data_IF_387429733970
#
_entry.id   IF_387429733970
#
_cell.length_a   1.000
_cell.length_b   1.000
_cell.length_c   1.000
_cell.angle_alpha   90.00
_cell.angle_beta   90.00
_cell.angle_gamma   90.00
#
_symmetry.space_group_name_H-M   'P 1'
#
loop_
_entity.id
_entity.type
_entity.pdbx_description
1 polymer ?
#
# COMPACT_ATOMS: atom_id res chain seq x y z
N UNK A 1 65.82 -32.67 -14.45
CA UNK A 1 65.87 -33.31 -13.02
C UNK A 1 64.91 -33.51 -12.38
N UNK A 2 64.21 -34.15 -12.11
CA UNK A 2 62.89 -34.05 -11.88
C UNK A 2 62.54 -33.89 -9.79
N UNK A 3 61.49 -33.47 -9.01
CA UNK A 3 60.66 -34.04 -9.05
C UNK A 3 59.67 -33.42 -8.80
N UNK A 4 58.17 -34.05 -8.99
CA UNK A 4 57.49 -34.89 -8.66
C UNK A 4 57.01 -34.51 -6.88
N UNK A 5 55.78 -34.10 -6.81
CA UNK A 5 54.93 -34.07 -5.69
C UNK A 5 53.30 -33.93 -5.80
N UNK A 6 52.52 -34.71 -5.85
CA UNK A 6 50.96 -35.01 -5.36
C UNK A 6 50.62 -33.86 -5.00
N UNK A 7 49.50 -33.47 -5.30
CA UNK A 7 48.31 -34.58 -5.41
C UNK A 7 47.18 -34.41 -4.63
N UNK A 8 45.88 -33.43 -4.31
CA UNK A 8 44.84 -33.65 -3.75
C UNK A 8 43.62 -32.82 -4.19
N UNK A 9 42.72 -33.67 -4.60
CA UNK A 9 41.17 -33.56 -4.60
C UNK A 9 40.91 -32.83 -3.96
N UNK A 10 39.80 -31.89 -4.18
CA UNK A 10 38.94 -30.90 -3.42
C UNK A 10 37.39 -31.60 -3.83
N UNK A 11 36.67 -31.97 -3.56
CA UNK A 11 35.39 -32.77 -3.81
C UNK A 11 34.62 -31.95 -2.82
N UNK A 12 32.77 -31.61 -3.06
CA UNK A 12 32.42 -30.61 -1.91
C UNK A 12 32.22 -31.61 -1.13
N UNK A 13 31.88 -31.28 0.52
CA UNK A 13 30.88 -31.41 0.82
C UNK A 13 28.86 -30.89 1.45
N UNK A 14 28.30 -31.74 0.53
CA UNK A 14 26.74 -30.88 0.77
C UNK A 14 26.50 -31.24 2.26
N UNK A 15 26.13 -30.36 2.62
CA UNK A 15 25.30 -29.82 4.10
C UNK A 15 23.73 -30.23 3.73
N UNK A 16 23.08 -31.47 3.80
CA UNK A 16 21.96 -31.82 3.64
C UNK A 16 21.55 -31.85 5.40
N UNK A 17 20.35 -30.89 6.08
CA UNK A 17 20.14 -30.85 6.89
C UNK A 17 18.69 -32.06 6.94
N UNK A 18 19.00 -32.89 7.60
CA UNK A 18 18.05 -33.55 8.02
C UNK A 18 16.96 -33.08 9.54
N UNK A 19 16.23 -32.72 9.72
CA UNK A 19 15.03 -32.92 10.66
C UNK A 19 14.50 -33.84 10.84
N UNK A 20 14.80 -34.40 11.78
CA UNK A 20 14.26 -35.61 12.23
C UNK A 20 12.91 -35.62 12.85
N UNK A 21 12.04 -36.21 12.76
CA UNK A 21 10.76 -36.35 12.99
C UNK A 21 10.28 -36.79 14.68
N UNK A 22 10.12 -36.31 15.26
CA UNK A 22 9.80 -36.77 16.90
C UNK A 22 8.33 -36.38 17.17
N UNK A 23 7.75 -37.85 16.76
CA UNK A 23 6.26 -38.13 17.40
C UNK A 23 6.18 -39.09 18.24
N UNK A 24 6.25 -38.92 19.50
CA UNK A 24 6.09 -39.10 20.68
C UNK A 24 4.70 -39.69 21.02
N UNK A 25 3.94 -41.36 21.12
CA UNK A 25 2.96 -41.89 21.12
C UNK A 25 2.82 -41.90 22.51
N UNK A 26 1.95 -41.51 22.95
CA UNK A 26 0.66 -41.37 24.54
C UNK A 26 0.27 -42.61 23.84
N UNK A 27 -0.19 -43.68 25.03
CA UNK A 27 -1.01 -45.06 24.66
C UNK A 27 -1.63 -44.66 26.12
N UNK A 28 -2.94 -44.59 26.62
CA UNK A 28 -3.92 -45.94 27.08
C UNK A 28 -3.80 -45.41 28.54
N UNK A 29 -5.01 -45.13 29.44
CA UNK A 29 -5.94 -46.11 30.48
C UNK A 29 -7.34 -45.79 30.07
N UNK A 30 -8.43 -46.21 29.58
CA UNK A 30 -9.45 -45.87 30.74
C UNK A 30 -9.53 -46.05 32.02
N UNK A 31 -10.10 -45.14 32.48
CA UNK A 31 -10.94 -46.05 34.65
C UNK A 31 -12.18 -45.13 33.69
N UNK A 32 -13.30 -45.91 34.45
CA UNK A 32 -15.19 -45.69 34.49
C UNK A 32 -14.90 -45.39 36.01
N UNK A 33 -15.59 -44.39 36.17
CA UNK A 33 -16.55 -44.45 37.55
C UNK A 33 -17.07 -43.12 37.72
N UNK A 34 -18.42 -43.35 38.13
CA UNK A 34 -19.13 -41.98 37.90
C UNK A 34 -19.02 -40.90 39.17
N UNK A 35 -19.10 -39.64 39.15
CA UNK A 35 -19.02 -38.42 40.62
C UNK A 35 -19.84 -37.43 39.64
N UNK A 36 -21.47 -37.60 40.25
CA UNK A 36 -22.83 -36.58 40.07
C UNK A 36 -22.24 -35.04 41.00
N UNK A 37 -21.82 -34.00 40.04
CA UNK A 37 -21.50 -32.60 40.59
C UNK A 37 -21.47 -31.90 40.21
N UNK A 38 -22.79 -30.81 40.07
CA UNK A 38 -23.08 -28.91 39.34
C UNK A 38 -22.35 -28.91 38.22
N UNK A 39 -23.04 -28.28 37.41
CA UNK A 39 -23.65 -26.95 36.12
C UNK A 39 -23.19 -26.15 37.38
N UNK A 40 -21.51 -25.59 37.19
CA UNK A 40 -21.85 -24.13 37.05
C UNK A 40 -21.97 -23.42 36.33
N UNK A 41 -23.28 -22.69 36.41
CA UNK A 41 -24.11 -21.96 35.67
C UNK A 41 -22.91 -20.72 35.57
N UNK A 42 -22.18 -20.51 34.67
CA UNK A 42 -21.61 -19.38 34.91
C UNK A 42 -22.66 -18.49 34.12
N UNK A 43 -23.33 -17.70 34.86
CA UNK A 43 -23.88 -16.25 34.40
C UNK A 43 -22.57 -15.50 34.07
N UNK A 44 -22.62 -16.04 32.73
CA UNK A 44 -21.92 -14.85 31.93
C UNK A 44 -23.30 -14.18 31.76
N UNK A 45 -23.09 -12.14 32.09
CA UNK A 45 -24.12 -11.82 31.66
C UNK A 45 -24.53 -11.62 29.96
N UNK A 46 -25.19 -12.42 29.62
CA UNK A 46 -25.24 -11.73 28.45
C UNK A 46 -25.82 -10.62 27.98
N UNK A 47 -24.84 -9.78 28.06
CA UNK A 47 -24.44 -7.94 27.82
C UNK A 47 -25.53 -8.44 26.30
N UNK A 48 -26.57 -8.03 25.96
CA UNK A 48 -27.56 -7.86 24.67
C UNK A 48 -26.82 -7.39 23.59
N UNK A 49 -25.97 -8.40 23.39
CA UNK A 49 -24.64 -7.64 22.33
C UNK A 49 -25.64 -7.35 21.12
N UNK A 50 -25.97 -5.88 20.90
CA UNK A 50 -26.63 -5.48 19.58
C UNK A 50 -25.71 -5.85 18.38
N UNK A 51 -26.38 -7.15 17.89
CA UNK A 51 -25.89 -7.49 16.82
C UNK A 51 -25.58 -7.05 15.84
N UNK A 52 -26.47 -5.96 15.58
CA UNK A 52 -26.27 -4.63 14.36
C UNK A 52 -25.09 -3.91 14.49
N UNK A 53 -24.64 -3.45 15.30
CA UNK A 53 -23.41 -2.84 16.14
C UNK A 53 -22.08 -3.08 14.88
N UNK A 54 -22.18 -4.96 14.98
CA UNK A 54 -21.20 -5.77 13.70
C UNK A 54 -21.40 -4.81 12.44
N UNK A 55 -22.36 -4.88 12.06
CA UNK A 55 -22.55 -4.26 10.65
C UNK A 55 -22.46 -2.80 11.02
N UNK A 56 -22.51 -1.77 11.69
CA UNK A 56 -21.93 -0.87 11.55
C UNK A 56 -20.38 -0.42 11.69
N UNK A 57 -19.81 -1.17 12.40
CA UNK A 57 -18.63 -1.66 12.86
C UNK A 57 -17.61 -1.68 11.54
N UNK A 58 -18.61 -2.79 11.06
CA UNK A 58 -18.36 -3.11 9.61
C UNK A 58 -17.74 -2.34 8.11
N UNK A 59 -18.77 -1.43 8.62
CA UNK A 59 -19.42 -0.71 7.89
C UNK A 59 -18.32 0.71 7.51
N UNK A 60 -18.08 0.99 8.77
CA UNK A 60 -17.23 2.17 9.11
C UNK A 60 -15.74 2.23 8.87
N UNK A 61 -15.41 0.42 9.40
CA UNK A 61 -13.84 -0.12 8.74
C UNK A 61 -14.04 -0.01 6.72
N UNK A 62 -14.92 -0.25 6.16
CA UNK A 62 -14.94 -0.40 5.25
C UNK A 62 -14.77 0.46 4.65
N UNK A 63 -15.58 1.74 4.93
CA UNK A 63 -15.27 3.03 3.96
C UNK A 63 -14.21 3.74 4.45
N UNK A 64 -13.41 3.39 5.51
CA UNK A 64 -12.33 4.39 6.19
C UNK A 64 -11.03 3.65 5.26
N UNK A 65 -11.55 2.19 4.80
CA UNK A 65 -10.47 1.68 3.99
C UNK A 65 -10.66 1.90 2.17
N UNK A 66 -12.11 1.96 1.70
CA UNK A 66 -12.35 2.81 0.65
C UNK A 66 -11.09 3.98 0.70
N UNK A 67 -11.59 5.02 1.46
CA UNK A 67 -10.95 6.24 1.69
C UNK A 67 -9.13 6.16 1.71
N UNK A 68 -8.79 5.36 2.03
CA UNK A 68 -7.32 4.97 2.23
C UNK A 68 -6.68 4.63 0.91
N UNK A 69 -7.47 3.79 0.15
CA UNK A 69 -7.01 3.04 -1.00
C UNK A 69 -7.89 4.65 -2.40
N UNK A 70 -8.24 5.06 -2.26
CA UNK A 70 -8.46 5.95 -2.91
C UNK A 70 -7.53 7.31 -3.18
N UNK A 71 -7.41 7.54 -2.09
CA UNK A 71 -5.77 8.11 -1.31
C UNK A 71 -4.39 7.76 -2.03
N UNK A 72 -4.22 6.66 -1.47
CA UNK A 72 -3.36 5.38 -2.39
C UNK A 72 -3.34 5.85 -3.44
N UNK A 73 -3.64 5.52 -4.54
CA UNK A 73 -4.10 5.68 -6.25
C UNK A 73 -3.91 7.05 -6.30
N UNK A 74 -4.68 7.91 -5.53
CA UNK A 74 -3.87 9.32 -5.74
C UNK A 74 -2.53 9.70 -5.80
N UNK A 75 -2.10 9.50 -4.69
CA UNK A 75 -0.74 9.48 -4.88
C UNK A 75 0.09 8.00 -5.58
N UNK A 76 -0.10 7.44 -6.54
CA UNK A 76 0.27 6.82 -7.64
C UNK A 76 -0.12 7.58 -9.09
N UNK A 77 -0.93 8.31 -9.17
CA UNK A 77 -1.15 9.10 -10.20
C UNK A 77 0.39 10.00 -10.86
N UNK A 78 1.21 9.01 -11.41
CA UNK A 78 1.84 9.61 -11.75
C UNK A 78 2.02 10.16 -13.07
N UNK A 79 1.24 9.99 -14.00
CA UNK A 79 0.68 11.05 -15.06
C UNK A 79 0.57 12.40 -15.16
N UNK A 80 0.58 13.08 -14.12
CA UNK A 80 0.90 14.51 -14.16
C UNK A 80 2.16 14.78 -13.36
N UNK A 81 2.67 15.95 -14.16
CA UNK A 81 3.45 17.00 -13.49
C UNK A 81 4.01 16.63 -12.21
N UNK A 82 5.01 15.91 -11.21
CA UNK A 82 5.12 15.87 -9.70
C UNK A 82 5.60 17.33 -9.91
N UNK A 83 5.21 18.00 -9.11
CA UNK A 83 5.70 19.79 -8.80
C UNK A 83 6.89 19.78 -7.45
N UNK A 84 7.13 18.51 -7.01
CA UNK A 84 7.96 18.07 -6.09
C UNK A 84 9.56 17.51 -6.49
N UNK A 85 9.41 17.26 -8.03
CA UNK A 85 10.68 17.15 -8.74
C UNK A 85 11.81 17.96 -8.54
N UNK A 86 11.99 19.52 -8.07
CA UNK A 86 13.02 20.37 -8.21
C UNK A 86 13.31 20.47 -6.75
N UNK A 87 12.49 19.95 -5.17
CA UNK A 87 12.56 20.03 -3.88
C UNK A 87 14.24 19.47 -3.24
N UNK A 88 14.63 18.46 -4.05
CA UNK A 88 16.09 18.23 -3.98
C UNK A 88 16.80 18.75 -4.56
N UNK A 89 16.60 19.93 -5.32
CA UNK A 89 17.61 20.55 -6.14
C UNK A 89 18.56 22.08 -5.18
N UNK A 90 19.82 22.18 -5.38
CA UNK A 90 20.37 23.24 -5.12
C UNK A 90 20.15 24.52 -5.94
N UNK A 91 20.18 25.48 -5.24
CA UNK A 91 20.38 26.99 -6.28
C UNK A 91 21.00 27.59 -6.29
N UNK A 92 21.93 27.79 -7.16
CA UNK A 92 22.63 28.68 -7.02
C UNK A 92 24.38 29.00 -6.25
N UNK A 93 25.67 29.36 -5.70
CA UNK A 93 26.63 29.07 -5.52
C UNK A 93 26.11 28.66 -3.51
N UNK A 94 25.55 29.55 -3.09
CA UNK A 94 25.28 28.95 -1.64
C UNK A 94 24.67 27.98 -1.53
N UNK A 95 24.48 27.01 -2.17
CA UNK A 95 23.50 25.35 -2.33
C UNK A 95 22.19 25.71 -1.42
N UNK A 96 21.39 27.09 -1.66
CA UNK A 96 20.29 26.91 -1.01
C UNK A 96 19.19 26.40 -1.30
N UNK A 97 18.03 25.34 -0.66
CA UNK A 97 17.35 24.73 -1.29
C UNK A 97 16.21 25.06 -2.27
N UNK A 98 16.24 24.40 -3.30
CA UNK A 98 14.78 25.07 -4.16
C UNK A 98 13.58 25.90 -3.59
N UNK A 99 13.28 25.18 -2.90
CA UNK A 99 12.01 25.42 -1.62
C UNK A 99 11.74 26.92 -1.41
N UNK A 100 13.24 27.12 -1.15
CA UNK A 100 13.36 28.70 -0.33
C UNK A 100 13.73 29.86 -1.25
N UNK A 101 13.87 29.70 -2.50
CA UNK A 101 14.32 30.39 -3.67
C UNK A 101 13.01 30.77 -4.57
N UNK A 102 12.15 29.24 -5.01
CA UNK A 102 11.31 29.19 -6.42
C UNK A 102 10.33 28.17 -5.24
N UNK A 103 8.95 28.51 -5.91
CA UNK A 103 7.72 27.12 -5.93
C UNK A 103 7.40 26.99 -7.07
N UNK A 104 6.54 25.53 -7.25
CA UNK A 104 6.49 24.72 -8.41
C UNK A 104 5.03 24.86 -8.54
N UNK A 105 4.36 25.17 -8.97
CA UNK A 105 2.70 24.91 -9.52
C UNK A 105 2.75 24.39 -10.36
N UNK A 106 1.59 23.82 -10.96
CA UNK A 106 1.46 22.67 -12.38
C UNK A 106 0.42 23.43 -13.04
N UNK A 107 0.85 23.44 -14.07
CA UNK A 107 -0.24 24.13 -15.54
C UNK A 107 -0.34 22.95 -16.36
N UNK A 108 -1.79 22.44 -16.07
CA UNK A 108 -2.13 20.89 -17.17
C UNK A 108 -0.82 19.80 -16.42
N UNK A 109 -1.64 18.99 -17.48
CA UNK A 109 -0.37 17.59 -16.88
C UNK A 109 1.07 17.27 -17.40
N UNK A 110 1.39 18.27 -18.27
CA UNK A 110 3.03 17.99 -18.97
C UNK A 110 3.64 19.49 -18.54
N UNK A 111 3.18 20.57 -17.87
CA UNK A 111 4.10 21.91 -17.77
C UNK A 111 3.75 21.99 -16.34
N UNK A 112 5.31 22.60 -15.91
CA UNK A 112 5.20 23.30 -14.36
C UNK A 112 5.56 24.37 -14.94
N UNK A 113 5.28 25.55 -13.64
CA UNK A 113 5.26 27.00 -13.45
C UNK A 113 6.39 26.82 -12.46
N UNK A 114 7.22 27.09 -12.39
CA UNK A 114 7.88 27.43 -11.21
C UNK A 114 8.08 28.99 -11.04
N UNK A 115 7.66 29.57 -10.16
CA UNK A 115 7.56 30.89 -9.85
C UNK A 115 8.85 31.39 -8.52
N UNK A 116 10.24 31.72 -9.13
CA UNK A 116 10.56 32.47 -8.34
C UNK A 116 10.37 33.79 -7.76
N UNK A 117 10.99 33.30 -6.41
CA UNK A 117 10.74 34.92 -5.30
C UNK A 117 11.29 36.24 -5.56
N UNK A 118 12.75 35.98 -6.05
CA UNK A 118 13.08 37.08 -6.42
C UNK A 118 14.05 37.12 -7.59
N UNK A 119 13.67 38.12 -8.92
CA UNK A 119 13.92 37.89 -10.28
C UNK A 119 15.53 37.96 -10.49
N UNK A 120 16.14 38.52 -10.12
CA UNK A 120 18.05 38.11 -9.94
C UNK A 120 17.77 36.54 -9.66
N UNK A 121 17.78 35.96 -8.88
CA UNK A 121 17.49 34.69 -8.99
C UNK A 121 17.36 33.75 -9.97
N UNK A 122 16.56 33.89 -11.07
CA UNK A 122 15.87 33.22 -11.63
C UNK A 122 16.80 32.59 -12.80
N UNK A 123 18.12 33.40 -12.68
CA UNK A 123 19.32 32.74 -14.00
C UNK A 123 19.63 31.67 -13.17
N UNK A 124 20.18 31.91 -12.20
CA UNK A 124 20.34 30.99 -11.15
C UNK A 124 19.50 29.58 -10.91
N UNK A 125 18.44 29.89 -11.11
CA UNK A 125 17.40 28.67 -10.92
C UNK A 125 17.38 27.95 -12.16
N UNK A 126 17.53 28.54 -13.55
CA UNK A 126 17.77 28.29 -14.83
C UNK A 126 18.73 27.57 -15.06
N UNK A 127 19.79 27.77 -14.57
CA UNK A 127 21.21 27.09 -14.46
C UNK A 127 21.08 25.87 -13.78
N UNK A 128 20.56 25.74 -12.51
CA UNK A 128 20.30 24.66 -11.44
C UNK A 128 19.65 23.93 -12.14
N UNK A 129 18.24 24.09 -12.70
CA UNK A 129 17.10 23.31 -13.49
C UNK A 129 18.08 22.65 -14.82
N UNK A 130 19.04 23.36 -15.09
CA UNK A 130 19.39 22.75 -16.83
C UNK A 130 20.94 21.64 -16.10
N UNK A 131 21.54 21.52 -14.82
CA UNK A 131 22.56 21.41 -14.64
C UNK A 131 22.29 19.96 -13.32
N UNK A 132 21.28 19.52 -13.40
CA UNK A 132 20.02 18.67 -12.46
C UNK A 132 20.22 17.55 -13.03
N UNK A 133 20.57 17.23 -14.57
CA UNK A 133 20.52 16.48 -15.07
C UNK A 133 19.05 15.61 -15.81
N UNK A 134 17.92 16.45 -15.68
CA UNK A 134 16.97 16.46 -15.64
C UNK A 134 16.48 16.41 -16.59
N UNK A 135 17.44 16.70 -17.74
CA UNK A 135 16.88 16.82 -19.26
C UNK A 135 15.59 17.67 -19.68
N UNK A 136 15.43 18.84 -19.38
CA UNK A 136 14.44 19.79 -18.96
C UNK A 136 14.96 21.50 -19.09
N UNK A 137 14.19 21.79 -20.50
CA UNK A 137 14.25 23.36 -20.37
C UNK A 137 12.91 23.90 -20.29
N UNK A 138 13.50 25.29 -18.97
CA UNK A 138 12.73 25.95 -18.93
C UNK A 138 13.05 27.22 -19.34
N UNK A 139 11.75 27.24 -20.39
CA UNK A 139 11.51 29.08 -20.66
C UNK A 139 11.11 29.72 -19.97
N UNK A 140 10.99 31.39 -20.15
CA UNK A 140 10.89 32.16 -19.24
C UNK A 140 9.60 32.48 -19.75
N UNK A 141 8.10 33.28 -19.32
CA UNK A 141 7.06 33.49 -19.63
C UNK A 141 7.93 35.14 -20.51
N UNK A 142 7.21 35.54 -21.65
CA UNK A 142 7.26 36.87 -21.94
C UNK A 142 6.76 38.14 -21.00
N UNK A 143 5.47 37.75 -20.61
CA UNK A 143 4.53 38.68 -19.93
C UNK A 143 5.47 38.67 -17.95
N UNK A 144 6.07 37.44 -17.77
CA UNK A 144 6.61 37.63 -16.26
C UNK A 144 7.86 37.01 -16.22
N UNK A 145 8.93 37.85 -15.49
CA UNK A 145 10.43 38.08 -15.24
C UNK A 145 10.58 36.86 -14.04
N UNK A 146 9.42 36.84 -13.26
CA UNK A 146 9.58 35.77 -12.05
C UNK A 146 9.43 33.85 -12.40
N UNK A 147 8.74 33.87 -13.66
CA UNK A 147 7.80 32.66 -13.80
C UNK A 147 8.51 32.19 -15.09
N UNK A 148 9.14 30.95 -14.93
CA UNK A 148 9.92 29.94 -15.61
C UNK A 148 8.35 28.63 -15.87
N UNK A 149 8.17 28.61 -17.61
CA UNK A 149 7.29 27.49 -17.67
C UNK A 149 8.68 26.33 -18.14
N UNK A 150 8.41 24.88 -17.28
CA UNK A 150 8.96 24.12 -18.08
C UNK A 150 7.94 22.87 -18.26
N UNK A 151 8.49 22.37 -19.78
CA UNK A 151 7.65 21.36 -20.62
C UNK A 151 8.55 20.47 -20.22
N UNK A 152 7.43 18.98 -19.49
CA UNK A 152 7.70 17.63 -19.42
C UNK A 152 7.62 17.03 -20.44
N UNK A 153 8.64 15.82 -20.89
CA UNK A 153 8.24 15.05 -21.67
C UNK A 153 7.07 14.01 -20.69
N UNK A 154 6.28 14.01 -22.14
CA UNK A 154 4.93 12.73 -21.88
C UNK A 154 5.61 11.47 -21.22
N UNK A 155 4.71 10.64 -20.06
CA UNK A 155 5.72 9.69 -19.92
C UNK A 155 5.77 8.31 -20.89
N UNK A 156 6.62 7.41 -20.80
CA UNK A 156 7.00 6.30 -21.66
C UNK A 156 5.69 5.64 -21.25
N UNK A 157 5.58 4.60 -22.63
CA UNK A 157 5.09 3.38 -22.38
C UNK A 157 5.02 2.37 -21.59
N UNK A 158 6.48 2.22 -20.74
CA UNK A 158 6.98 1.37 -19.88
C UNK A 158 6.46 1.96 -18.46
N UNK A 159 6.86 3.28 -18.63
CA UNK A 159 6.47 4.10 -16.91
C UNK A 159 5.18 3.64 -16.78
N UNK A 160 4.09 4.15 -17.77
CA UNK A 160 2.66 3.88 -17.85
C UNK A 160 2.56 2.49 -17.52
N UNK A 161 3.23 1.55 -18.01
CA UNK A 161 2.60 0.09 -17.67
C UNK A 161 3.22 -0.32 -15.87
N UNK A 162 4.38 0.30 -15.75
CA UNK A 162 4.73 0.15 -14.28
C UNK A 162 4.30 0.42 -13.47
N UNK A 163 3.45 2.11 -13.77
CA UNK A 163 2.55 2.39 -12.82
C UNK A 163 1.27 1.87 -12.61
N UNK A 164 0.57 1.06 -13.47
CA UNK A 164 -0.08 0.03 -13.47
C UNK A 164 0.11 -0.71 -12.85
N UNK A 165 1.11 -1.36 -13.06
CA UNK A 165 1.73 -2.92 -11.83
C UNK A 165 1.41 -2.28 -10.68
N UNK A 166 1.98 -1.12 -10.05
CA UNK A 166 2.17 -0.75 -8.87
C UNK A 166 0.36 -0.58 -8.25
N UNK A 167 -0.03 0.05 -9.18
CA UNK A 167 -2.30 0.23 -8.70
C UNK A 167 -2.12 -1.02 -8.63
N UNK A 168 -2.19 -2.26 -9.10
CA UNK A 168 -2.05 -3.59 -9.11
C UNK A 168 -1.66 -3.60 -7.71
N UNK A 169 -1.11 -3.40 -7.59
CA UNK A 169 -0.24 -4.24 -6.08
C UNK A 169 -0.81 -3.05 -4.84
N UNK A 170 -1.15 -1.98 -5.33
CA UNK A 170 -2.36 -1.58 -3.86
C UNK A 170 -3.68 -2.04 -3.99
N UNK A 171 -3.92 -2.53 -4.69
CA UNK A 171 -5.41 -3.15 -4.54
C UNK A 171 -5.15 -4.38 -3.74
N UNK A 172 -4.59 -5.34 -4.74
CA UNK A 172 -4.65 -6.55 -3.92
C UNK A 172 -3.66 -6.42 -2.72
N UNK A 173 -3.58 -5.48 -2.16
CA UNK A 173 -2.60 -5.22 -0.61
C UNK A 173 -3.80 -4.80 0.67
N UNK A 174 -4.74 -3.86 -0.36
CA UNK A 174 -6.14 -3.36 0.11
C UNK A 174 -7.07 -4.44 0.12
N UNK A 175 -7.04 -5.46 -0.40
CA UNK A 175 -8.27 -6.63 -0.99
C UNK A 175 -8.02 -7.68 -0.12
N UNK A 176 -7.03 -8.18 0.25
CA UNK A 176 -6.83 -9.31 0.50
C UNK A 176 -5.81 -9.64 1.71
N UNK A 177 -4.89 -8.50 1.60
CA UNK A 177 -3.69 -8.56 2.61
C UNK A 177 -3.88 -9.03 4.16
N UNK A 178 -2.50 -9.39 4.89
CA UNK A 178 -2.81 -9.63 6.39
C UNK A 178 -2.96 -8.41 7.12
N UNK A 179 -3.09 -7.08 6.02
CA UNK A 179 -2.82 -5.67 6.93
C UNK A 179 -4.13 -5.32 7.55
N UNK A 180 -4.12 -4.99 8.68
CA UNK A 180 -5.36 -4.68 9.54
C UNK A 180 -6.41 -3.58 8.41
N UNK A 181 -5.72 -2.56 7.03
CA UNK A 181 -6.11 -2.32 6.29
C UNK A 181 -6.89 -3.00 5.24
N UNK A 182 -6.97 -4.04 5.20
CA UNK A 182 -7.40 -5.12 4.43
C UNK A 182 -8.84 -5.66 4.65
N UNK A 183 -9.71 -5.41 3.31
CA UNK A 183 -11.10 -5.89 3.62
C UNK A 183 -11.36 -7.45 4.04
N UNK A 184 -10.12 -8.14 3.54
CA UNK A 184 -10.26 -9.62 3.97
C UNK A 184 -10.04 -9.93 5.46
N UNK A 185 -9.28 -9.04 6.02
CA UNK A 185 -8.54 -8.86 7.34
C UNK A 185 -9.96 -8.84 8.45
N UNK A 186 -10.52 -7.22 8.17
CA UNK A 186 -11.79 -6.58 8.54
C UNK A 186 -12.72 -7.71 8.79
N UNK A 187 -13.01 -8.29 7.86
CA UNK A 187 -14.04 -9.26 7.70
C UNK A 187 -13.74 -10.66 8.00
N UNK A 188 -12.30 -10.83 8.41
CA UNK A 188 -12.13 -12.36 9.11
C UNK A 188 -12.07 -11.84 10.48
N UNK A 189 -11.61 -10.83 10.73
CA UNK A 189 -11.92 -10.72 12.38
C UNK A 189 -13.59 -10.53 12.78
N UNK A 190 -14.27 -9.88 11.73
CA UNK A 190 -15.49 -9.97 12.52
C UNK A 190 -16.77 -11.07 12.78
N UNK A 191 -15.81 -11.78 11.41
CA UNK A 191 -17.10 -13.58 11.09
C UNK A 191 -16.20 -14.06 12.58
N UNK A 192 -14.86 -14.21 12.90
CA UNK A 192 -14.56 -14.52 14.19
C UNK A 192 -14.94 -14.55 15.41
N UNK A 193 -15.22 -13.01 15.44
CA UNK A 193 -16.03 -12.49 16.84
C UNK A 193 -17.81 -12.78 17.09
N UNK A 194 -18.33 -12.92 15.39
CA UNK A 194 -19.54 -13.49 15.21
C UNK A 194 -19.81 -14.84 15.72
N UNK A 195 -18.73 -15.64 15.13
CA UNK A 195 -18.40 -17.59 15.25
C UNK A 195 -18.51 -17.75 16.80
N UNK A 196 -18.27 -16.45 18.08
CA UNK A 196 -18.13 -17.57 19.10
C UNK A 196 -19.33 -16.86 19.70
N UNK A 197 -20.13 -15.78 19.45
CA UNK A 197 -21.68 -15.82 20.15
C UNK A 197 -22.80 -16.57 19.60
N UNK A 198 -22.45 -17.66 19.15
CA UNK A 198 -23.20 -19.07 18.46
C UNK A 198 -24.18 -18.53 17.57
N UNK A 199 -23.66 -19.71 16.84
CA UNK A 199 -23.93 -19.94 15.16
C UNK A 199 -25.47 -20.61 15.04
N UNK A 200 -26.11 -20.88 16.05
CA UNK A 200 -27.34 -21.54 15.83
C UNK A 200 -28.51 -20.53 16.01
N UNK A 201 -28.22 -19.20 15.90
CA UNK A 201 -28.97 -17.89 16.47
C UNK A 201 -29.19 -17.52 14.69
N UNK A 202 -30.47 -17.49 14.42
CA UNK A 202 -30.89 -16.91 13.16
C UNK A 202 -30.84 -15.84 13.01
N UNK A 203 -30.56 -14.63 13.88
CA UNK A 203 -30.35 -13.52 14.00
C UNK A 203 -28.86 -13.02 13.38
N UNK A 204 -27.62 -14.04 13.86
CA UNK A 204 -26.51 -14.43 13.65
C UNK A 204 -25.91 -14.57 12.16
N UNK A 205 -26.97 -15.57 11.69
CA UNK A 205 -26.89 -15.54 10.45
C UNK A 205 -27.46 -15.08 9.39
N UNK A 206 -28.29 -13.67 9.63
CA UNK A 206 -28.29 -12.84 9.25
C UNK A 206 -27.00 -12.04 8.89
N UNK A 207 -26.86 -11.34 9.92
CA UNK A 207 -25.66 -10.43 10.01
C UNK A 207 -24.76 -10.87 9.24
N UNK A 208 -24.17 -12.02 9.46
CA UNK A 208 -23.17 -12.97 8.26
C UNK A 208 -23.60 -12.69 7.15
N UNK A 209 -24.45 -12.70 6.63
CA UNK A 209 -25.29 -12.78 5.16
C UNK A 209 -24.78 -11.07 4.90
N UNK A 210 -25.48 -10.58 5.73
CA UNK A 210 -25.15 -8.99 5.44
C UNK A 210 -23.68 -8.36 5.45
N UNK A 211 -22.63 -8.61 6.18
CA UNK A 211 -21.36 -8.70 6.06
C UNK A 211 -20.68 -8.91 4.69
N UNK A 212 -20.87 -10.34 4.52
CA UNK A 212 -20.78 -10.75 3.36
C UNK A 212 -21.35 -9.73 2.00
N UNK A 213 -22.38 -9.35 2.19
CA UNK A 213 -23.13 -8.30 1.15
C UNK A 213 -21.59 -7.01 1.11
N UNK A 214 -22.09 -6.72 2.10
CA UNK A 214 -20.86 -5.29 2.33
C UNK A 214 -19.61 -5.36 1.68
N UNK A 215 -18.86 -6.60 2.18
CA UNK A 215 -17.20 -6.64 1.85
C UNK A 215 -17.40 -7.12 0.18
N UNK A 216 -18.05 -8.12 -0.46
CA UNK A 216 -18.58 -7.70 -2.01
C UNK A 216 -18.95 -6.61 -2.57
N UNK A 217 -19.26 -5.26 -2.26
CA UNK A 217 -19.72 -4.30 -2.38
C UNK A 217 -18.98 -3.09 -2.30
N UNK A 218 -18.07 -3.44 -1.12
CA UNK A 218 -17.10 -3.24 -0.92
C UNK A 218 -15.66 -3.35 -2.11
N UNK A 219 -15.61 -4.67 -2.16
CA UNK A 219 -14.50 -5.08 -3.14
C UNK A 219 -14.73 -4.78 -4.58
N UNK A 220 -16.36 -4.46 -5.22
CA UNK A 220 -16.58 -4.09 -6.24
C UNK A 220 -15.96 -2.38 -6.35
N UNK A 221 -16.83 -1.84 -5.22
CA UNK A 221 -16.09 -0.38 -5.26
C UNK A 221 -14.43 -0.16 -5.94
N UNK A 222 -13.56 -0.56 -4.74
CA UNK A 222 -11.98 -0.83 -4.60
C UNK A 222 -11.78 -1.23 -6.21
N UNK A 223 -12.44 -2.25 -7.22
CA UNK A 223 -12.03 -2.69 -8.08
C UNK A 223 -12.36 -1.43 -9.30
N UNK A 224 -13.41 -0.81 -9.20
CA UNK A 224 -13.81 0.52 -9.88
C UNK A 224 -12.82 1.84 -9.64
N UNK A 225 -12.31 2.07 -8.56
CA UNK A 225 -11.68 2.88 -8.50
C UNK A 225 -9.95 2.87 -8.79
N UNK A 226 -9.70 1.38 -9.18
CA UNK A 226 -8.72 0.72 -9.65
C UNK A 226 -8.87 0.86 -11.27
N UNK A 227 -9.86 0.45 -11.62
CA UNK A 227 -10.47 0.93 -13.28
C UNK A 227 -9.60 2.40 -13.46
N UNK A 228 -11.03 3.01 -13.01
CA UNK A 228 -11.24 4.77 -13.26
C UNK A 228 -9.15 5.32 -13.04
N UNK A 229 -8.23 4.50 -12.26
CA UNK A 229 -6.91 4.96 -11.83
C UNK A 229 -6.50 4.75 -13.02
N UNK A 230 -6.68 3.51 -13.82
CA UNK A 230 -5.44 2.84 -14.72
C UNK A 230 -6.01 3.47 -16.16
N UNK A 231 -7.46 3.88 -15.87
CA UNK A 231 -7.84 4.35 -17.08
C UNK A 231 -7.25 6.03 -17.31
N UNK A 232 -7.07 6.96 -16.50
CA UNK A 232 -6.12 7.66 -16.53
C UNK A 232 -4.70 7.71 -16.21
N UNK A 233 -4.56 6.60 -16.19
CA UNK A 233 -2.87 6.74 -16.77
C UNK A 233 -2.15 6.24 -17.96
N UNK A 234 -3.32 5.26 -18.30
CA UNK A 234 -3.23 4.76 -20.05
C UNK A 234 -3.34 6.30 -20.76
N UNK A 235 -4.59 6.90 -20.27
CA UNK A 235 -5.18 7.82 -21.58
C UNK A 235 -6.71 7.27 -22.35
#
# INVERSE_FOLDING_TARGET
MLPFVLGRQITPSYLQATRLFNCSAISAKKVKKGGKGKTAEVEEDVEVVDVKQYVKQATDEFNSILELHKRKLGELKVGTANPSIFNALKVGKNNAKFTDVATTSLKGRNNLIVTVFDPKDTKSVVSSILGAGLNLNPERIPDNEQQLKVALPPPTTESRKQTCKQLKAVFEEFKNSSSKQSLGHVRGEILKQLKKLDKKNDSVTKIIQEIERLHKDSTNKLQEQLKQAEKNVLG
#
